data_IF_576160289756
#
_entry.id   IF_576160289756
#
_cell.length_a   1.000
_cell.length_b   1.000
_cell.length_c   1.000
_cell.angle_alpha   90.00
_cell.angle_beta   90.00
_cell.angle_gamma   90.00
#
_symmetry.space_group_name_H-M   'P 1'
#
loop_
_entity.id
_entity.type
_entity.pdbx_description
1 polymer ?
#
# COMPACT_ATOMS: atom_id res chain seq x y z
N UNK A 1 43.64 21.32 4.09
CA UNK A 1 42.04 21.36 4.88
C UNK A 1 41.29 21.34 3.98
N UNK A 2 41.33 22.44 2.95
CA UNK A 2 40.02 22.09 1.52
C UNK A 2 39.99 20.65 0.95
N UNK A 3 41.25 20.29 0.47
CA UNK A 3 41.29 19.30 -0.17
C UNK A 3 40.34 17.74 0.32
N UNK A 4 40.25 17.62 1.45
CA UNK A 4 40.12 16.34 2.46
C UNK A 4 38.21 16.35 2.26
N UNK A 5 38.04 17.69 2.61
CA UNK A 5 36.44 18.11 2.51
C UNK A 5 35.64 17.37 1.23
N UNK A 6 36.85 17.71 -0.34
CA UNK A 6 36.36 17.34 -1.74
C UNK A 6 36.26 15.93 -1.97
N UNK A 7 37.03 14.86 -1.26
CA UNK A 7 37.52 13.73 -0.95
C UNK A 7 35.98 13.03 -0.14
N UNK A 8 35.40 13.94 1.02
CA UNK A 8 34.82 12.93 1.50
C UNK A 8 33.60 13.01 0.90
N UNK A 9 33.00 14.46 0.25
CA UNK A 9 32.01 14.15 -0.95
C UNK A 9 31.82 12.95 -1.87
N UNK A 10 32.97 12.59 -2.77
CA UNK A 10 32.94 11.57 -3.56
C UNK A 10 32.55 9.97 -3.35
N UNK A 11 32.36 9.71 -2.12
CA UNK A 11 32.62 8.23 -1.92
C UNK A 11 31.45 8.09 -1.21
N UNK A 12 30.32 8.50 -1.60
CA UNK A 12 28.60 8.18 -1.02
C UNK A 12 28.04 7.54 -2.56
N UNK A 13 27.93 6.19 -2.74
CA UNK A 13 27.58 5.50 -3.72
C UNK A 13 26.21 5.44 -2.84
N UNK A 14 24.63 6.60 -3.36
CA UNK A 14 23.49 6.31 -2.88
C UNK A 14 23.08 5.32 -3.97
N UNK A 15 23.19 4.00 -3.25
CA UNK A 15 22.55 3.02 -3.93
C UNK A 15 20.71 3.30 -4.01
N UNK A 16 20.72 4.08 -5.33
CA UNK A 16 18.92 3.98 -5.67
C UNK A 16 18.97 2.89 -6.27
N UNK A 17 17.84 1.78 -5.52
CA UNK A 17 17.09 1.39 -5.37
C UNK A 17 16.03 1.62 -5.89
N UNK A 18 15.51 1.54 -7.30
CA UNK A 18 14.46 1.44 -7.62
C UNK A 18 13.25 0.95 -7.09
N UNK A 19 11.96 1.76 -6.47
CA UNK A 19 11.02 1.10 -5.82
C UNK A 19 10.42 0.08 -6.34
N UNK A 20 10.26 -0.79 -6.28
CA UNK A 20 9.45 -2.27 -6.42
C UNK A 20 7.85 -1.74 -7.09
N UNK A 21 8.01 -2.19 -8.56
CA UNK A 21 6.72 -1.66 -9.48
C UNK A 21 5.34 -2.61 -8.09
N UNK A 22 4.29 -2.13 -7.78
CA UNK A 22 3.72 -2.89 -7.11
C UNK A 22 2.91 -3.25 -8.11
N UNK A 23 1.99 -4.80 -8.09
CA UNK A 23 0.86 -5.17 -9.03
C UNK A 23 -0.13 -4.46 -8.12
N UNK A 24 -0.87 -4.28 -9.14
CA UNK A 24 -2.69 -3.62 -8.86
C UNK A 24 -3.34 -4.39 -9.45
N UNK A 25 -4.26 -4.98 -8.14
CA UNK A 25 -5.34 -5.49 -9.01
C UNK A 25 -6.79 -4.57 -8.35
N UNK A 26 -7.39 -4.49 -9.43
CA UNK A 26 -8.75 -3.94 -9.10
C UNK A 26 -10.27 -4.58 -9.28
N UNK A 27 -11.04 -4.97 -8.37
CA UNK A 27 -11.97 -5.51 -7.91
C UNK A 27 -12.82 -4.57 -8.38
N UNK A 28 -14.31 -5.55 -9.29
CA UNK A 28 -15.81 -4.83 -8.92
C UNK A 28 -16.56 -5.42 -8.61
N UNK A 29 -17.46 -5.39 -8.31
CA UNK A 29 -18.80 -5.94 -8.02
C UNK A 29 -19.91 -5.15 -8.63
N UNK A 30 -20.81 -5.44 -9.05
CA UNK A 30 -21.88 -4.79 -9.67
C UNK A 30 -23.29 -5.28 -8.65
N UNK A 31 -24.07 -4.45 -8.73
CA UNK A 31 -25.17 -4.25 -7.99
C UNK A 31 -24.87 -4.32 -5.99
N UNK A 32 -23.98 -3.88 -5.57
CA UNK A 32 -23.56 -3.87 -4.25
C UNK A 32 -24.07 -2.37 -3.82
N UNK A 33 -24.59 -2.58 -2.42
CA UNK A 33 -24.62 -1.32 -1.72
C UNK A 33 -24.17 -1.08 -0.82
N UNK A 34 -23.55 -0.16 0.08
CA UNK A 34 -22.51 -0.03 0.55
C UNK A 34 -22.63 -0.88 2.06
N UNK A 35 -24.07 -1.23 2.71
CA UNK A 35 -23.86 -2.09 3.54
C UNK A 35 -24.36 -2.94 3.39
N UNK A 36 -23.73 -4.14 2.53
CA UNK A 36 -23.62 -5.16 2.03
C UNK A 36 -22.31 -6.01 2.37
N UNK A 37 -21.68 -5.40 2.87
CA UNK A 37 -20.35 -5.59 3.58
C UNK A 37 -20.46 -6.07 5.12
N UNK A 38 -19.67 -6.93 5.48
CA UNK A 38 -19.59 -6.70 7.21
C UNK A 38 -19.02 -5.82 7.59
N UNK A 39 -17.47 -5.27 7.51
CA UNK A 39 -16.99 -3.94 7.55
C UNK A 39 -17.98 -2.86 7.32
N UNK A 40 -18.75 -2.81 7.10
CA UNK A 40 -20.06 -1.49 6.92
C UNK A 40 -21.34 -1.63 7.52
N UNK A 41 -21.39 -2.59 8.48
CA UNK A 41 -22.49 -3.02 9.50
C UNK A 41 -23.57 -3.79 8.76
N UNK A 42 -23.34 -4.75 8.01
CA UNK A 42 -23.88 -5.75 7.34
C UNK A 42 -23.98 -6.53 8.50
N UNK A 43 -25.42 -7.21 8.65
CA UNK A 43 -25.95 -8.12 9.80
C UNK A 43 -26.08 -9.85 9.13
N UNK A 44 -26.00 -9.44 7.97
CA UNK A 44 -26.34 -10.99 6.87
C UNK A 44 -25.32 -11.50 6.34
N UNK A 45 -24.88 -10.19 5.70
CA UNK A 45 -23.66 -10.91 4.83
C UNK A 45 -22.53 -11.33 5.81
N UNK A 46 -21.56 -12.19 4.76
CA UNK A 46 -20.53 -12.93 5.43
C UNK A 46 -19.33 -12.20 4.48
N UNK A 47 -18.92 -11.13 4.71
CA UNK A 47 -17.76 -10.92 3.70
C UNK A 47 -15.90 -11.06 4.48
N UNK A 48 -15.44 -12.14 5.06
CA UNK A 48 -14.54 -12.15 5.87
C UNK A 48 -13.24 -12.01 5.39
N UNK A 49 -13.25 -11.89 3.75
CA UNK A 49 -12.03 -11.77 3.02
C UNK A 49 -12.12 -10.28 2.45
N UNK A 50 -12.75 -9.53 2.71
CA UNK A 50 -13.04 -8.52 2.29
C UNK A 50 -13.16 -7.00 3.63
N UNK A 51 -13.73 -7.85 4.24
CA UNK A 51 -13.71 -7.37 5.78
C UNK A 51 -12.19 -7.28 6.05
N UNK A 52 -11.75 -8.45 6.06
CA UNK A 52 -10.19 -8.06 6.47
C UNK A 52 -9.22 -7.18 6.00
N UNK A 53 -10.01 -7.09 3.95
CA UNK A 53 -8.98 -6.07 3.18
C UNK A 53 -9.17 -4.92 3.65
N UNK A 54 -10.53 -4.15 4.41
CA UNK A 54 -10.43 -3.24 4.97
C UNK A 54 -9.76 -2.76 6.39
N UNK A 55 -10.11 -3.75 7.19
CA UNK A 55 -9.10 -4.00 8.41
C UNK A 55 -7.31 -3.62 8.40
N UNK A 56 -6.78 -4.16 7.04
CA UNK A 56 -5.27 -4.49 6.52
C UNK A 56 -5.36 -3.14 6.03
N UNK A 57 -6.00 -2.39 5.65
CA UNK A 57 -5.88 -1.49 4.38
C UNK A 57 -6.73 0.13 4.96
N UNK A 58 -7.75 0.35 4.24
CA UNK A 58 -8.26 1.97 4.48
C UNK A 58 -9.86 1.40 3.82
N UNK A 59 -10.72 2.17 4.69
CA UNK A 59 -12.13 2.21 4.42
C UNK A 59 -12.97 3.31 4.47
#
# INVERSE_FOLDING_TARGET
MHRIFAVAITLLPAALFAAEKPNVIFFIADDVSWNDYGCYGSQTARTPNIDALAAHGRR
#
